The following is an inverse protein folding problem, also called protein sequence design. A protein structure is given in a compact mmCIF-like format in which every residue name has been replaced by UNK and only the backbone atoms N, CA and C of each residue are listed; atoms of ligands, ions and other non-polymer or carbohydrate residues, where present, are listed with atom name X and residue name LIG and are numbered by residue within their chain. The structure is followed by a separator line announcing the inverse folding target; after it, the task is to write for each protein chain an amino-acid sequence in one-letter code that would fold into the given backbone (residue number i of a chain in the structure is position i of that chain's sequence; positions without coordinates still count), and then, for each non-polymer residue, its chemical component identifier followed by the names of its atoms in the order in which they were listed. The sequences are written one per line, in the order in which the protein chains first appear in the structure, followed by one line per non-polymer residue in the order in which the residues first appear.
data_IF_250460722299
#
_entry.id   IF_250460722299
#
_cell.length_a   1.000
_cell.length_b   1.000
_cell.length_c   1.000
_cell.angle_alpha   90.00
_cell.angle_beta   90.00
_cell.angle_gamma   90.00
#
_symmetry.space_group_name_H-M   'P 1'
#
loop_
_entity.id
_entity.type
_entity.pdbx_description
1 polymer ?
#
# COMPACT_ATOMS: atom_id res chain seq x y z
N UNK A 1 -84.69 39.06 2.47
CA UNK A 1 -84.95 37.97 2.79
C UNK A 1 -83.98 36.91 2.34
N UNK A 2 -83.10 36.22 2.62
CA UNK A 2 -82.48 34.88 2.26
C UNK A 2 -81.87 35.26 0.89
N UNK A 3 -80.39 33.99 0.97
CA UNK A 3 -79.66 33.54 1.51
C UNK A 3 -78.40 32.66 0.24
N UNK A 4 -77.37 32.43 0.77
CA UNK A 4 -76.60 31.54 0.94
C UNK A 4 -75.36 31.75 -0.61
N UNK A 5 -74.32 31.90 -0.18
CA UNK A 5 -73.27 31.20 -0.52
C UNK A 5 -72.69 29.79 -0.75
N UNK A 6 -72.01 29.66 -1.76
CA UNK A 6 -71.44 28.04 -1.85
C UNK A 6 -70.10 28.00 -2.76
N UNK A 7 -69.16 27.49 -1.80
CA UNK A 7 -67.54 27.01 -2.65
C UNK A 7 -68.16 25.95 -3.06
N UNK A 8 -67.51 25.18 -4.33
CA UNK A 8 -66.57 24.37 -4.94
C UNK A 8 -65.20 23.98 -5.13
N UNK A 9 -63.80 23.81 -4.71
CA UNK A 9 -62.94 23.34 -5.14
C UNK A 9 -62.81 22.94 -5.80
N UNK A 10 -61.47 23.13 -6.83
CA UNK A 10 -61.02 22.27 -7.73
C UNK A 10 -60.31 20.58 -6.94
N UNK A 11 -60.62 19.95 -8.21
CA UNK A 11 -60.24 17.96 -7.80
C UNK A 11 -59.03 18.51 -8.56
N UNK A 12 -57.37 18.43 -8.68
CA UNK A 12 -56.19 18.70 -9.02
C UNK A 12 -56.03 17.06 -9.12
N UNK A 13 -56.03 16.14 -10.16
CA UNK A 13 -55.26 14.36 -10.12
C UNK A 13 -53.94 14.12 -9.40
N UNK A 14 -53.58 14.00 -8.58
CA UNK A 14 -52.55 13.55 -7.85
C UNK A 14 -51.84 11.81 -8.68
N UNK A 15 -51.37 11.99 -9.84
CA UNK A 15 -51.13 10.71 -9.98
C UNK A 15 -50.12 10.26 -9.58
N UNK A 16 -49.92 9.45 -8.27
CA UNK A 16 -48.99 8.89 -7.55
C UNK A 16 -48.35 8.10 -8.48
N UNK A 17 -47.57 8.06 -8.88
CA UNK A 17 -46.60 7.54 -10.06
C UNK A 17 -45.80 6.32 -8.72
N UNK A 18 -46.61 5.41 -8.22
CA UNK A 18 -45.79 3.85 -8.05
C UNK A 18 -44.66 2.97 -8.30
N UNK A 19 -43.85 3.71 -8.19
CA UNK A 19 -42.91 2.88 -8.95
C UNK A 19 -42.63 1.36 -8.09
N UNK A 20 -43.20 0.74 -8.59
CA UNK A 20 -42.90 -0.90 -8.30
C UNK A 20 -41.51 -0.95 -8.10
N UNK A 21 -40.86 -1.38 -7.04
CA UNK A 21 -39.57 -1.81 -6.62
C UNK A 21 -39.87 -2.93 -7.92
N UNK A 22 -39.28 -3.29 -9.16
CA UNK A 22 -39.00 -4.68 -9.45
C UNK A 22 -38.15 -5.57 -8.71
N UNK A 23 -38.19 -5.90 -8.30
CA UNK A 23 -36.93 -7.34 -7.39
C UNK A 23 -36.14 -7.80 -8.23
N UNK A 24 -35.32 -7.30 -7.87
CA UNK A 24 -34.01 -8.14 -8.83
C UNK A 24 -34.18 -10.12 -8.44
N UNK A 25 -34.16 -10.30 -9.61
CA UNK A 25 -33.82 -11.95 -9.88
C UNK A 25 -32.86 -12.25 -9.97
N UNK A 26 -32.34 -13.18 -9.57
CA UNK A 26 -31.33 -14.59 -9.82
C UNK A 26 -31.66 -15.28 -10.50
N UNK A 27 -31.30 -15.57 -11.56
CA UNK A 27 -31.66 -16.40 -12.65
C UNK A 27 -30.89 -17.98 -12.48
N UNK A 28 -31.53 -18.71 -11.96
CA UNK A 28 -30.96 -20.53 -11.87
C UNK A 28 -31.49 -20.64 -13.03
N UNK A 29 -30.32 -21.92 -13.68
CA UNK A 29 -31.07 -23.03 -14.62
C UNK A 29 -30.71 -24.44 -14.33
N UNK A 30 -32.00 -24.66 -14.37
CA UNK A 30 -32.21 -26.76 -13.78
C UNK A 30 -31.19 -27.35 -14.73
N UNK A 31 -30.49 -28.20 -14.05
CA UNK A 31 -29.73 -29.64 -14.41
C UNK A 31 -30.36 -30.79 -13.96
N UNK A 32 -29.56 -31.58 -14.46
CA UNK A 32 -30.09 -32.78 -14.10
C UNK A 32 -29.80 -33.58 -12.53
N UNK A 33 -30.83 -33.83 -12.10
CA UNK A 33 -30.81 -34.40 -10.92
C UNK A 33 -31.37 -33.32 -9.89
N UNK A 34 -31.48 -31.65 -10.16
CA UNK A 34 -32.70 -30.45 -9.49
C UNK A 34 -34.05 -31.19 -9.14
N UNK A 35 -34.38 -30.02 -8.60
CA UNK A 35 -35.56 -29.95 -8.06
C UNK A 35 -35.43 -28.99 -7.22
N UNK A 36 -37.03 -27.83 -7.89
CA UNK A 36 -37.41 -26.83 -6.73
C UNK A 36 -37.19 -26.82 -5.24
N UNK A 37 -37.18 -28.21 -4.47
CA UNK A 37 -37.10 -28.43 -3.18
C UNK A 37 -35.40 -28.17 -2.88
N UNK A 38 -34.53 -29.24 -3.74
CA UNK A 38 -33.39 -28.95 -3.94
C UNK A 38 -32.60 -27.50 -3.62
N UNK A 39 -33.35 -26.57 -4.64
CA UNK A 39 -33.00 -24.81 -4.74
C UNK A 39 -33.49 -24.10 -3.61
N UNK A 40 -34.84 -24.53 -3.21
CA UNK A 40 -35.10 -23.55 -1.68
C UNK A 40 -33.85 -24.07 -0.53
N UNK A 41 -33.88 -25.46 -0.44
CA UNK A 41 -32.74 -26.02 0.47
C UNK A 41 -31.52 -25.20 0.58
N UNK A 42 -31.08 -25.59 -0.78
CA UNK A 42 -29.59 -25.13 -0.59
C UNK A 42 -29.30 -23.32 -1.08
N UNK A 43 -30.70 -22.85 -1.58
CA UNK A 43 -30.08 -21.18 -1.64
C UNK A 43 -30.79 -20.05 -1.40
N UNK A 44 -32.15 -20.56 -0.55
CA UNK A 44 -33.62 -19.86 -0.30
C UNK A 44 -33.29 -19.68 1.30
N UNK A 45 -33.74 -18.53 1.76
CA UNK A 45 -34.24 -18.67 3.51
C UNK A 45 -34.84 -19.20 3.73
N UNK A 46 -34.67 -20.01 5.35
CA UNK A 46 -35.72 -20.85 5.94
C UNK A 46 -37.56 -20.96 5.74
N UNK A 47 -37.73 -19.83 5.67
CA UNK A 47 -39.24 -19.35 5.39
C UNK A 47 -39.54 -19.30 4.14
N UNK A 48 -38.48 -19.39 2.89
CA UNK A 48 -39.34 -19.11 1.41
C UNK A 48 -39.18 -20.88 1.16
N UNK A 49 -40.55 -21.66 1.07
CA UNK A 49 -40.58 -22.86 0.80
C UNK A 49 -40.42 -22.81 -1.03
N UNK A 50 -40.34 -24.27 -1.11
CA UNK A 50 -40.21 -24.16 -2.81
C UNK A 50 -42.01 -24.29 -3.33
N UNK A 51 -42.68 -24.32 -3.14
CA UNK A 51 -44.03 -23.73 -3.27
C UNK A 51 -44.04 -22.67 -3.94
N UNK A 52 -43.74 -21.58 -2.49
CA UNK A 52 -43.34 -20.29 -3.16
C UNK A 52 -42.43 -19.80 -4.05
N UNK A 53 -41.69 -20.47 -4.79
CA UNK A 53 -40.91 -20.32 -5.04
C UNK A 53 -41.64 -20.76 -6.72
N UNK A 54 -42.32 -21.90 -6.91
CA UNK A 54 -43.10 -22.48 -7.77
C UNK A 54 -43.98 -21.30 -8.11
N UNK A 55 -45.26 -20.93 -7.24
CA UNK A 55 -46.07 -20.15 -7.86
C UNK A 55 -45.38 -19.01 -8.57
N UNK A 56 -44.09 -18.19 -7.92
CA UNK A 56 -43.67 -17.19 -8.27
C UNK A 56 -43.33 -17.41 -10.05
N UNK A 57 -42.81 -18.59 -10.02
CA UNK A 57 -42.18 -18.83 -11.60
C UNK A 57 -43.58 -19.57 -12.22
N UNK A 58 -44.77 -19.22 -11.56
CA UNK A 58 -45.84 -20.13 -12.54
C UNK A 58 -45.39 -21.47 -13.47
N UNK A 59 -45.07 -21.83 -12.48
CA UNK A 59 -44.42 -23.84 -12.89
C UNK A 59 -46.29 -24.33 -12.60
N UNK A 60 -46.84 -25.16 -13.55
CA UNK A 60 -47.81 -26.00 -13.67
C UNK A 60 -47.21 -26.93 -12.91
N UNK A 61 -46.18 -27.83 -12.99
CA UNK A 61 -46.15 -29.37 -12.66
C UNK A 61 -44.47 -29.32 -12.25
N UNK A 62 -44.72 -29.67 -10.66
CA UNK A 62 -42.87 -29.13 -10.59
C UNK A 62 -42.37 -30.48 -10.41
N UNK A 63 -43.12 -31.58 -10.66
CA UNK A 63 -42.01 -32.63 -10.71
C UNK A 63 -41.56 -33.52 -12.30
N UNK A 64 -42.26 -33.03 -13.05
CA UNK A 64 -41.29 -32.36 -14.92
C UNK A 64 -41.18 -31.53 -14.85
N UNK A 65 -40.35 -30.46 -14.60
CA UNK A 65 -39.54 -29.28 -15.26
C UNK A 65 -38.51 -29.48 -15.87
N UNK A 66 -38.40 -29.31 -17.56
CA UNK A 66 -37.69 -29.49 -18.31
C UNK A 66 -35.91 -28.81 -17.76
N UNK A 67 -34.93 -29.75 -18.27
CA UNK A 67 -33.66 -29.49 -18.19
C UNK A 67 -33.58 -27.99 -18.89
N UNK A 68 -32.77 -27.00 -18.53
CA UNK A 68 -32.12 -25.82 -18.92
C UNK A 68 -33.18 -24.71 -18.52
N UNK A 69 -34.57 -25.01 -17.93
CA UNK A 69 -35.31 -24.15 -17.60
C UNK A 69 -34.70 -23.45 -16.30
N UNK A 70 -34.89 -21.92 -16.97
CA UNK A 70 -34.64 -20.55 -15.76
C UNK A 70 -35.61 -20.28 -14.71
N UNK A 71 -35.71 -20.66 -13.83
CA UNK A 71 -36.37 -20.12 -12.13
C UNK A 71 -35.27 -19.40 -11.93
N UNK A 72 -36.58 -17.98 -11.70
CA UNK A 72 -36.13 -16.65 -11.36
C UNK A 72 -36.62 -17.11 -9.68
N UNK A 73 -35.40 -16.16 -9.09
CA UNK A 73 -35.48 -16.04 -7.52
C UNK A 73 -35.42 -14.58 -7.12
N UNK A 74 -36.09 -14.43 -6.23
CA UNK A 74 -35.75 -12.35 -6.11
C UNK A 74 -34.63 -12.84 -4.78
N UNK A 75 -34.05 -11.34 -5.44
CA UNK A 75 -32.96 -11.57 -4.71
C UNK A 75 -32.91 -11.58 -3.05
N UNK A 76 -34.15 -11.34 -2.71
CA UNK A 76 -34.48 -10.68 -1.09
C UNK A 76 -34.95 -12.20 -0.41
N UNK A 77 -35.12 -13.39 -1.70
CA UNK A 77 -35.32 -14.66 -1.02
C UNK A 77 -33.79 -15.25 -0.96
N UNK A 78 -32.90 -15.34 -1.13
CA UNK A 78 -31.91 -15.72 -0.74
C UNK A 78 -31.02 -15.39 0.14
N UNK A 79 -30.32 -16.80 0.71
CA UNK A 79 -29.66 -17.10 1.67
C UNK A 79 -28.86 -15.77 1.57
N UNK A 80 -28.12 -15.02 2.84
CA UNK A 80 -27.04 -14.27 2.87
C UNK A 80 -26.19 -15.10 3.90
N UNK A 81 -25.04 -15.39 3.32
CA UNK A 81 -24.03 -16.20 4.62
C UNK A 81 -23.27 -15.14 4.67
N UNK A 82 -22.56 -14.68 5.99
CA UNK A 82 -21.16 -13.84 6.16
C UNK A 82 -20.16 -14.48 5.58
N UNK A 83 -19.11 -13.90 4.79
CA UNK A 83 -18.50 -13.80 4.27
C UNK A 83 -17.12 -12.67 4.53
N UNK A 84 -16.18 -13.16 5.54
CA UNK A 84 -14.97 -12.36 6.03
C UNK A 84 -13.72 -12.02 5.04
N UNK A 85 -13.40 -10.99 5.06
CA UNK A 85 -12.40 -10.54 4.90
C UNK A 85 -11.30 -10.99 5.25
N UNK A 86 -10.07 -11.68 4.27
CA UNK A 86 -9.06 -12.04 4.83
C UNK A 86 -7.93 -11.10 4.73
N UNK A 87 -6.83 -11.41 5.81
CA UNK A 87 -5.36 -10.65 5.99
C UNK A 87 -4.58 -11.24 4.72
N UNK A 88 -4.02 -10.29 3.81
CA UNK A 88 -2.77 -10.37 2.86
C UNK A 88 -1.47 -10.08 3.62
N UNK A 89 -2.15 -9.21 3.80
CA UNK A 89 -0.03 -8.70 4.81
C UNK A 89 -0.52 -7.56 5.67
N UNK A 90 -0.07 -7.79 6.99
CA UNK A 90 0.19 -6.70 8.14
C UNK A 90 1.42 -6.01 8.18
N UNK A 91 1.49 -4.46 8.16
CA UNK A 91 2.78 -4.30 8.72
C UNK A 91 2.55 -3.55 9.78
N UNK A 92 4.00 -3.56 10.94
CA UNK A 92 3.11 -2.57 12.02
C UNK A 92 2.37 -2.72 13.13
N UNK A 93 1.70 -2.05 13.43
CA UNK A 93 0.29 -1.76 14.47
C UNK A 93 -0.28 -1.99 13.92
N UNK A 94 -1.36 -3.11 14.14
CA UNK A 94 -2.60 -2.85 13.87
C UNK A 94 -3.87 -3.41 14.30
N UNK A 95 -5.03 -2.57 15.12
CA UNK A 95 -5.76 -3.03 15.99
C UNK A 95 -7.40 -3.58 15.66
N UNK A 96 -7.94 -4.17 15.75
CA UNK A 96 -9.27 -4.87 15.58
C UNK A 96 -10.22 -4.55 16.98
N UNK A 97 -11.49 -3.63 16.79
CA UNK A 97 -12.37 -3.72 17.80
C UNK A 97 -13.33 -4.41 17.19
N UNK A 98 -13.84 -5.89 17.69
CA UNK A 98 -14.62 -7.12 17.08
C UNK A 98 -16.28 -6.22 17.59
N UNK A 99 -17.46 -7.22 16.51
CA UNK A 99 -18.29 -6.55 16.47
C UNK A 99 -18.46 -6.48 17.87
N UNK A 100 -19.64 -5.67 18.33
CA UNK A 100 -20.22 -5.78 19.92
C UNK A 100 -19.17 -5.69 20.90
N UNK A 101 -17.97 -5.49 20.70
CA UNK A 101 -16.67 -5.32 21.59
C UNK A 101 -16.53 -3.97 21.44
N UNK A 102 -15.76 -3.41 22.69
CA UNK A 102 -15.34 -2.06 22.76
C UNK A 102 -13.88 -1.96 22.81
N UNK A 103 -12.99 -2.53 23.33
CA UNK A 103 -11.76 -2.88 23.33
C UNK A 103 -11.09 -3.56 22.10
N UNK A 104 -9.84 -2.27 21.81
CA UNK A 104 -9.32 -2.89 20.69
C UNK A 104 -8.32 -4.08 21.19
N UNK A 105 -8.01 -4.88 20.48
CA UNK A 105 -7.42 -5.91 20.12
C UNK A 105 -5.60 -6.05 18.86
N UNK A 106 -4.87 -6.33 19.22
CA UNK A 106 -3.98 -6.41 18.39
C UNK A 106 -4.34 -7.42 16.76
N UNK A 107 -4.21 -7.10 15.95
CA UNK A 107 -4.51 -7.82 14.85
C UNK A 107 -3.33 -8.64 14.37
N UNK A 108 -3.42 -10.03 13.99
CA UNK A 108 -2.58 -11.26 13.79
C UNK A 108 -2.57 -11.18 12.15
N UNK A 109 -1.49 -11.69 11.69
CA UNK A 109 -1.42 -12.25 10.00
C UNK A 109 -2.25 -13.01 9.54
N UNK A 110 -2.80 -13.82 10.52
CA UNK A 110 -3.49 -15.30 10.54
C UNK A 110 -5.58 -14.75 10.77
N UNK A 111 -5.66 -13.72 11.08
CA UNK A 111 -6.87 -13.27 11.49
C UNK A 111 -8.00 -12.95 10.13
N UNK A 112 -9.32 -13.12 10.40
CA UNK A 112 -10.34 -12.68 9.25
C UNK A 112 -10.70 -11.67 10.01
N UNK A 113 -11.25 -11.00 9.30
CA UNK A 113 -11.89 -9.33 9.51
C UNK A 113 -13.50 -9.94 9.56
N UNK A 114 -14.38 -9.87 10.13
CA UNK A 114 -15.84 -10.08 10.27
C UNK A 114 -16.55 -8.75 9.57
N UNK A 115 -18.05 -9.39 9.62
CA UNK A 115 -19.03 -8.02 9.33
C UNK A 115 -18.91 -7.44 11.32
N UNK A 116 -18.66 -5.88 11.13
CA UNK A 116 -19.41 -5.17 12.49
C UNK A 116 -17.94 -4.68 13.14
N UNK A 117 -16.47 -5.56 12.43
CA UNK A 117 -14.84 -5.28 12.75
C UNK A 117 -14.64 -3.84 12.50
N UNK A 118 -14.11 -3.11 13.67
CA UNK A 118 -13.35 -2.03 13.15
C UNK A 118 -12.27 -2.10 13.47
N UNK A 119 -11.54 -1.63 12.22
CA UNK A 119 -10.10 -1.64 12.34
C UNK A 119 -9.33 -0.62 12.11
N UNK A 120 -8.49 -0.19 12.89
CA UNK A 120 -7.36 0.88 13.14
C UNK A 120 -5.69 0.44 12.78
N UNK A 121 -5.57 1.28 11.91
CA UNK A 121 -3.87 1.21 11.67
C UNK A 121 -3.16 2.28 12.09
N UNK A 122 -1.94 2.14 12.66
CA UNK A 122 -1.05 2.97 13.55
C UNK A 122 -0.16 3.87 12.15
N UNK A 123 0.53 4.69 12.92
CA UNK A 123 1.50 5.82 12.04
C UNK A 123 2.61 5.19 10.79
N UNK A 124 2.86 3.33 11.28
CA UNK A 124 3.82 3.50 10.44
C UNK A 124 3.21 1.58 10.22
N UNK A 125 2.03 1.77 9.58
CA UNK A 125 1.38 0.51 9.54
C UNK A 125 0.59 0.58 8.17
N UNK A 126 0.47 -0.96 7.84
CA UNK A 126 -0.85 -0.84 6.67
C UNK A 126 -0.89 -2.59 6.90
N UNK A 127 -2.31 -2.21 6.26
CA UNK A 127 -2.82 -3.69 5.77
C UNK A 127 -3.58 -4.26 4.79
N UNK A 128 -3.32 -5.13 3.59
CA UNK A 128 -4.03 -5.34 2.60
C UNK A 128 -5.15 -6.33 2.95
N UNK A 129 -6.01 -6.21 2.52
CA UNK A 129 -7.19 -7.42 2.61
C UNK A 129 -7.83 -7.83 1.02
N UNK A 130 -8.27 -9.04 1.08
CA UNK A 130 -9.16 -9.86 0.19
C UNK A 130 -10.33 -10.08 0.58
N UNK A 131 -11.65 -9.52 -0.22
CA UNK A 131 -12.93 -10.29 0.11
C UNK A 131 -13.09 -11.42 -0.83
N UNK A 132 -14.42 -11.68 -0.65
CA UNK A 132 -14.39 -13.40 -1.49
C UNK A 132 -14.95 -12.68 -2.73
N UNK A 133 -15.06 -11.60 -3.70
CA UNK A 133 -15.36 -11.60 -4.63
C UNK A 133 -13.75 -11.52 -5.96
N UNK A 134 -12.65 -11.61 -4.68
CA UNK A 134 -11.22 -11.53 -4.44
C UNK A 134 -10.79 -10.09 -4.84
N UNK A 135 -11.61 -8.55 -4.73
CA UNK A 135 -11.61 -7.35 -4.86
C UNK A 135 -10.94 -7.06 -3.20
N UNK A 136 -9.45 -6.48 -3.56
CA UNK A 136 -8.19 -6.04 -2.82
C UNK A 136 -8.91 -4.68 -2.30
N UNK A 137 -8.43 -4.74 -0.48
CA UNK A 137 -8.22 -3.11 -0.13
C UNK A 137 -7.33 -3.02 0.57
N UNK A 138 -6.53 -2.22 0.54
CA UNK A 138 -4.87 -1.65 0.81
C UNK A 138 -5.54 -0.70 2.13
N UNK A 139 -5.25 -0.73 3.27
CA UNK A 139 -5.10 0.29 4.65
C UNK A 139 -4.00 1.06 4.38
N UNK A 140 -3.90 2.55 4.32
CA UNK A 140 -2.09 3.01 4.55
C UNK A 140 -2.41 3.35 6.47
N UNK A 141 -1.01 4.31 6.41
CA UNK A 141 -1.07 4.56 8.06
C UNK A 141 -2.33 5.48 8.20
N UNK A 142 -2.34 5.30 9.78
CA UNK A 142 -3.63 6.21 10.26
C UNK A 142 -5.02 5.98 9.71
N UNK A 143 -5.41 4.89 9.64
CA UNK A 143 -6.83 4.73 8.96
C UNK A 143 -7.40 3.86 9.73
N UNK A 144 -8.92 4.37 9.72
CA UNK A 144 -9.71 3.66 10.86
C UNK A 144 -11.33 3.19 9.33
N UNK A 145 -11.49 1.70 9.90
CA UNK A 145 -12.07 1.27 8.56
C UNK A 145 -13.41 0.66 9.51
N UNK A 146 -14.43 0.52 9.29
CA UNK A 146 -15.91 -0.48 9.29
C UNK A 146 -16.27 -1.27 8.53
N UNK A 147 -16.38 -2.79 8.78
CA UNK A 147 -17.08 -3.44 7.63
C UNK A 147 -18.05 -3.67 7.70
N UNK A 148 -18.93 -2.49 7.85
CA UNK A 148 -20.30 -2.56 7.43
C UNK A 148 -20.99 -4.04 6.98
N UNK A 149 -20.91 -4.38 6.03
CA UNK A 149 -21.40 -5.85 4.95
C UNK A 149 -20.33 -6.29 4.65
N UNK A 150 -20.45 -7.71 4.99
CA UNK A 150 -18.98 -8.73 4.69
C UNK A 150 -19.87 -10.05 4.45
N UNK A 151 -20.44 -10.37 3.73
CA UNK A 151 -21.79 -11.61 3.21
C UNK A 151 -21.82 -11.62 1.67
N UNK A 152 -22.22 -13.18 1.49
CA UNK A 152 -22.48 -13.53 -0.14
C UNK A 152 -24.04 -13.96 0.29
N UNK A 153 -24.18 -14.29 -1.25
CA UNK A 153 -25.47 -15.09 -1.22
C UNK A 153 -25.28 -16.36 -1.42
N UNK A 154 -25.39 -17.17 -0.51
CA UNK A 154 -24.71 -18.33 -0.33
C UNK A 154 -23.92 -18.97 -1.88
N UNK A 155 -23.96 -20.08 -2.43
CA UNK A 155 -23.23 -20.50 -3.13
C UNK A 155 -23.59 -19.80 -4.43
N UNK A 156 -24.08 -18.85 -4.60
CA UNK A 156 -24.14 -18.33 -5.82
C UNK A 156 -23.55 -17.11 -6.51
N UNK A 157 -22.76 -16.61 -5.29
CA UNK A 157 -21.27 -16.07 -5.78
C UNK A 157 -21.19 -14.59 -5.51
N UNK A 158 -22.51 -14.11 -5.79
CA UNK A 158 -22.81 -12.76 -5.39
C UNK A 158 -22.33 -12.05 -4.54
N UNK A 159 -21.17 -11.48 -4.43
CA UNK A 159 -20.70 -10.84 -3.47
C UNK A 159 -21.53 -9.57 -2.85
N UNK A 160 -22.00 -8.74 -1.27
CA UNK A 160 -22.02 -7.99 -1.06
C UNK A 160 -21.28 -7.46 0.39
N UNK A 161 -19.80 -6.63 -0.11
CA UNK A 161 -19.09 -5.94 0.23
C UNK A 161 -19.16 -4.28 0.54
N UNK A 162 -19.12 -3.92 1.63
CA UNK A 162 -19.69 -2.19 2.36
C UNK A 162 -18.74 -2.43 3.28
N UNK A 163 -17.78 -0.95 3.07
CA UNK A 163 -16.53 -0.77 3.96
C UNK A 163 -16.93 0.93 4.37
N UNK A 164 -16.93 1.05 5.47
CA UNK A 164 -17.31 2.97 5.97
C UNK A 164 -15.84 2.84 6.54
N UNK A 165 -15.28 3.92 5.60
CA UNK A 165 -14.07 4.69 5.81
C UNK A 165 -13.96 5.80 6.88
N UNK A 166 -13.64 5.99 7.86
CA UNK A 166 -14.09 7.30 8.95
C UNK A 166 -12.72 8.16 8.64
N UNK A 167 -11.73 7.88 8.86
CA UNK A 167 -10.58 8.92 8.95
C UNK A 167 -9.13 7.97 7.70
N UNK A 168 -8.32 8.19 7.49
CA UNK A 168 -7.24 8.08 6.66
C UNK A 168 -7.38 7.87 4.99
N UNK A 169 -7.18 6.61 4.43
CA UNK A 169 -6.63 5.98 3.54
C UNK A 169 -6.83 4.72 2.83
N UNK A 170 -7.40 4.30 1.84
CA UNK A 170 -7.82 3.47 1.00
C UNK A 170 -7.53 2.99 -0.32
N UNK A 171 -6.99 2.49 -0.44
CA UNK A 171 -6.24 1.86 -2.10
C UNK A 171 -7.49 0.61 -2.46
N UNK A 172 -8.09 0.28 -3.52
CA UNK A 172 -8.82 -0.17 -3.85
C UNK A 172 -8.73 -1.05 -5.14
N UNK A 173 -8.53 -1.98 -5.19
CA UNK A 173 -8.77 -2.94 -6.64
C UNK A 173 -9.77 -3.43 -6.80
N UNK A 174 -10.69 -3.39 -7.16
CA UNK A 174 -11.96 -4.13 -6.96
C UNK A 174 -12.49 -4.87 -8.50
N UNK A 175 -12.76 -6.02 -8.13
CA UNK A 175 -13.03 -7.28 -9.73
C UNK A 175 -14.34 -6.53 -9.88
N UNK A 176 -14.32 -7.14 -11.50
CA UNK A 176 -15.93 -7.32 -11.97
C UNK A 176 -16.99 -7.85 -11.21
N UNK A 177 -17.64 -6.60 -10.82
CA UNK A 177 -19.33 -7.64 -10.21
C UNK A 177 -19.89 -8.60 -10.97
N UNK A 178 -19.90 -9.64 -10.36
CA UNK A 178 -20.92 -10.90 -11.34
C UNK A 178 -22.52 -10.68 -10.52
N UNK A 179 -23.44 -10.45 -11.30
CA UNK A 179 -24.89 -10.77 -10.93
C UNK A 179 -25.24 -9.37 -10.73
N UNK A 180 -26.54 -9.08 -10.41
CA UNK A 180 -26.99 -8.05 -10.34
C UNK A 180 -26.78 -7.66 -8.62
N UNK A 181 -27.12 -8.59 -7.67
CA UNK A 181 -26.95 -8.60 -6.32
C UNK A 181 -25.31 -8.54 -5.68
N UNK A 182 -24.51 -8.75 -6.92
CA UNK A 182 -22.92 -8.16 -6.10
C UNK A 182 -22.97 -6.78 -5.67
N UNK A 183 -22.53 -6.16 -5.37
CA UNK A 183 -22.13 -4.83 -4.49
C UNK A 183 -20.58 -4.98 -4.31
N UNK A 184 -19.84 -3.15 -4.44
CA UNK A 184 -19.12 -3.11 -3.46
C UNK A 184 -19.05 -1.39 -3.36
N UNK A 185 -19.29 -1.44 -2.02
CA UNK A 185 -19.16 0.69 -1.95
C UNK A 185 -18.24 0.51 -0.57
N UNK A 186 -17.68 1.78 -0.81
CA UNK A 186 -17.34 2.41 0.20
C UNK A 186 -18.18 3.48 0.54
N UNK A 187 -18.17 4.08 2.01
CA UNK A 187 -18.91 4.90 2.41
C UNK A 187 -17.85 6.25 2.79
N UNK A 188 -17.83 7.24 3.33
CA UNK A 188 -17.46 8.35 3.98
C UNK A 188 -17.94 9.23 4.76
N UNK A 189 -17.79 10.09 5.86
CA UNK A 189 -18.56 11.13 6.23
C UNK A 189 -18.85 12.11 4.81
N UNK A 190 -18.76 12.46 3.90
CA UNK A 190 -19.11 13.42 2.76
C UNK A 190 -19.57 12.28 1.67
N UNK A 191 -19.02 10.89 1.54
CA UNK A 191 -20.01 10.38 0.25
C UNK A 191 -19.88 9.08 0.45
N UNK A 192 -20.65 8.57 -0.57
CA UNK A 192 -20.79 7.30 -0.74
C UNK A 192 -20.42 7.25 -2.55
N UNK A 193 -19.52 5.87 -2.41
CA UNK A 193 -19.09 5.39 -3.67
C UNK A 193 -19.53 4.62 -4.06
N UNK A 194 -20.21 4.02 -4.84
CA UNK A 194 -20.67 2.91 -5.53
C UNK A 194 -19.43 2.14 -6.67
N UNK A 195 -19.26 0.65 -7.03
CA UNK A 195 -18.30 0.58 -7.84
C UNK A 195 -18.62 -0.53 -8.22
N UNK A 196 -18.14 -0.96 -9.36
CA UNK A 196 -18.48 -1.79 -10.52
C UNK A 196 -17.21 -1.92 -11.03
N UNK A 197 -16.38 -2.80 -10.88
CA UNK A 197 -14.97 -3.18 -11.80
C UNK A 197 -14.04 -2.32 -11.98
N UNK A 198 -13.34 -1.70 -11.10
CA UNK A 198 -12.17 -0.17 -10.71
C UNK A 198 -11.16 -0.70 -9.76
N UNK A 199 -9.83 0.40 -10.39
CA UNK A 199 -8.96 0.90 -9.22
C UNK A 199 -9.30 2.21 -9.05
N UNK A 200 -9.75 2.51 -7.46
CA UNK A 200 -9.44 3.47 -7.20
C UNK A 200 -9.25 3.79 -5.63
N UNK A 201 -9.03 5.43 -5.36
CA UNK A 201 -8.51 5.33 -3.66
C UNK A 201 -9.42 6.46 -3.31
N UNK A 202 -9.54 6.11 -2.17
CA UNK A 202 -10.09 7.48 -1.20
C UNK A 202 -9.65 7.87 0.26
N UNK A 203 -9.16 9.02 0.09
CA UNK A 203 -8.56 9.47 1.43
C UNK A 203 -9.59 10.39 2.13
N UNK A 204 -9.59 10.74 3.99
CA UNK A 204 -10.71 11.12 4.32
C UNK A 204 -9.81 12.28 5.42
N UNK A 205 -9.63 13.42 5.74
CA UNK A 205 -9.40 13.83 6.62
C UNK A 205 -10.02 13.89 7.78
N UNK A 206 -9.03 13.63 8.67
CA UNK A 206 -9.20 13.64 10.49
C UNK A 206 -9.66 15.06 10.59
N UNK A 207 -11.26 14.37 11.26
CA UNK A 207 -11.91 15.70 12.45
C UNK A 207 -12.89 16.29 11.01
N UNK A 208 -12.43 16.79 9.74
CA UNK A 208 -13.16 18.01 8.67
C UNK A 208 -13.67 16.72 8.15
N UNK A 209 -13.94 15.45 7.72
CA UNK A 209 -14.38 14.32 6.81
C UNK A 209 -14.06 14.76 5.49
N UNK A 210 -13.89 15.76 5.37
CA UNK A 210 -13.21 15.98 3.89
C UNK A 210 -12.93 14.88 2.94
N UNK A 211 -13.36 14.55 1.62
CA UNK A 211 -13.83 12.90 1.17
C UNK A 211 -12.80 13.61 -0.34
N UNK A 212 -11.34 12.70 -0.75
CA UNK A 212 -10.74 12.81 -1.87
C UNK A 212 -11.25 11.18 -2.29
N UNK A 213 -11.46 11.37 -3.80
CA UNK A 213 -11.97 10.05 -4.31
C UNK A 213 -10.87 10.06 -5.47
N UNK A 214 -10.14 9.37 -5.90
CA UNK A 214 -9.05 9.31 -6.85
C UNK A 214 -9.23 7.75 -7.77
N UNK A 215 -9.73 8.15 -9.24
CA UNK A 215 -10.09 7.06 -9.66
C UNK A 215 -8.62 6.57 -11.01
N UNK A 216 -8.13 5.55 -10.75
CA UNK A 216 -7.40 4.94 -11.94
C UNK A 216 -7.12 4.26 -12.48
N UNK A 217 -8.30 3.62 -12.54
CA UNK A 217 -8.84 2.26 -13.57
C UNK A 217 -10.53 2.22 -13.72
N UNK A 218 -11.17 2.17 -14.81
CA UNK A 218 -12.62 2.15 -14.80
C UNK A 218 -13.26 3.56 -14.43
N UNK A 219 -14.64 3.36 -13.54
CA UNK A 219 -15.00 4.25 -13.39
C UNK A 219 -16.00 4.56 -12.08
N UNK A 220 -16.56 5.62 -11.45
CA UNK A 220 -16.70 5.43 -10.07
C UNK A 220 -18.02 6.38 -10.16
N UNK A 221 -19.31 6.09 -9.23
CA UNK A 221 -19.85 6.52 -8.94
C UNK A 221 -19.80 7.66 -7.54
N UNK A 222 -19.75 8.58 -7.79
CA UNK A 222 -19.41 9.45 -6.20
C UNK A 222 -20.59 10.35 -5.89
N UNK A 223 -21.46 9.79 -4.90
CA UNK A 223 -23.06 10.32 -4.76
C UNK A 223 -22.49 11.24 -3.18
N UNK A 224 -22.62 12.63 -3.12
CA UNK A 224 -22.39 13.78 -2.01
C UNK A 224 -23.52 14.59 -2.35
N UNK A 225 -23.68 14.94 -0.96
CA UNK A 225 -25.06 16.19 -0.98
C UNK A 225 -25.83 15.95 -1.56
N UNK A 226 -26.24 15.24 -2.19
CA UNK A 226 -27.52 15.23 -2.34
C UNK A 226 -27.34 14.91 -4.22
N UNK A 227 -25.93 14.89 -4.60
CA UNK A 227 -25.77 14.92 -6.17
C UNK A 227 -24.67 13.77 -6.28
N UNK A 228 -25.09 13.26 -7.65
CA UNK A 228 -24.52 11.98 -8.11
C UNK A 228 -23.11 12.68 -9.15
N UNK A 229 -21.58 12.24 -9.00
CA UNK A 229 -20.74 12.73 -10.11
C UNK A 229 -19.80 11.71 -10.55
N UNK A 230 -20.05 10.81 -11.97
CA UNK A 230 -19.62 9.91 -12.45
C UNK A 230 -17.61 10.17 -12.87
N UNK A 231 -16.65 9.70 -12.24
CA UNK A 231 -15.52 9.94 -12.07
C UNK A 231 -14.85 8.75 -12.89
N UNK A 232 -14.15 9.19 -14.46
CA UNK A 232 -13.18 8.50 -15.36
C UNK A 232 -11.65 8.28 -15.00
N UNK A 233 -11.22 7.37 -15.17
CA UNK A 233 -10.15 6.85 -14.97
C UNK A 233 -9.24 8.24 -15.22
N UNK A 234 -8.40 8.16 -14.85
CA UNK A 234 -7.21 9.58 -14.42
C UNK A 234 -7.92 10.94 -13.92
N UNK A 235 -8.85 10.75 -13.42
CA UNK A 235 -9.84 11.64 -12.67
C UNK A 235 -9.72 11.64 -11.14
N UNK A 236 -10.21 12.72 -10.31
CA UNK A 236 -10.54 12.94 -9.19
C UNK A 236 -11.23 13.40 -8.81
N UNK A 237 -11.94 13.57 -6.96
CA UNK A 237 -12.34 14.88 -7.09
C UNK A 237 -12.66 15.13 -5.65
N UNK A 238 -12.99 16.04 -5.20
CA UNK A 238 -12.74 16.91 -3.29
C UNK A 238 -14.72 16.67 -3.14
N UNK A 239 -14.78 15.96 -1.76
CA UNK A 239 -15.96 16.41 -1.04
C UNK A 239 -16.09 16.76 -0.05
N UNK A 240 -16.90 17.78 0.85
CA UNK A 240 -16.86 18.36 1.96
C UNK A 240 -17.94 17.68 2.68
N UNK A 241 -18.30 17.51 3.62
CA UNK A 241 -19.31 16.97 4.45
C UNK A 241 -20.58 17.88 3.65
N UNK A 242 -22.34 17.07 3.17
CA UNK A 242 -22.97 17.82 3.28
C UNK A 242 -22.96 18.74 1.88
N UNK A 243 -21.99 18.73 1.36
CA UNK A 243 -21.41 19.51 -0.25
C UNK A 243 -22.14 18.23 -1.31
N UNK A 244 -21.90 19.15 -2.18
CA UNK A 244 -21.72 17.86 -3.68
C UNK A 244 -20.46 18.07 -4.21
N UNK A 245 -20.05 16.52 -4.71
CA UNK A 245 -18.47 16.38 -5.43
C UNK A 245 -18.39 17.77 -6.12
N UNK A 246 -16.76 18.37 -6.01
CA UNK A 246 -16.24 18.97 -7.09
C UNK A 246 -16.52 18.23 -8.58
N UNK A 247 -16.18 19.40 -9.58
CA UNK A 247 -16.37 18.50 -10.98
C UNK A 247 -14.74 17.91 -10.96
N UNK A 248 -14.95 16.69 -11.55
CA UNK A 248 -13.78 16.20 -11.74
C UNK A 248 -12.22 16.89 -12.36
N UNK A 249 -11.32 16.69 -11.46
CA UNK A 249 -10.15 17.08 -11.78
C UNK A 249 -8.97 15.76 -12.44
N UNK A 250 -8.13 16.58 -13.49
CA UNK A 250 -7.44 15.37 -13.79
C UNK A 250 -6.25 15.31 -13.17
N UNK A 251 -6.00 13.89 -12.93
CA UNK A 251 -4.80 13.19 -11.54
C UNK A 251 -3.34 13.88 -12.30
N UNK A 252 -2.50 14.28 -11.50
CA UNK A 252 -1.21 14.36 -12.26
C UNK A 252 -0.74 13.28 -12.76
N UNK A 253 0.78 13.45 -14.01
CA UNK A 253 1.15 12.34 -14.33
C UNK A 253 1.63 11.57 -13.30
N UNK A 254 2.46 10.06 -13.45
CA UNK A 254 3.08 9.26 -13.21
C UNK A 254 4.60 10.68 -13.37
N UNK A 255 5.37 10.55 -12.03
CA UNK A 255 6.69 10.90 -11.53
C UNK A 255 7.49 10.08 -12.89
N UNK A 256 8.61 10.63 -13.36
CA UNK A 256 10.07 10.01 -13.96
C UNK A 256 10.59 9.18 -12.98
N UNK A 257 10.73 8.24 -12.92
CA UNK A 257 11.56 7.47 -11.36
C UNK A 257 12.26 6.46 -12.53
N UNK A 258 12.24 6.38 -14.00
CA UNK A 258 12.85 5.28 -14.44
C UNK A 258 14.35 5.18 -14.01
N UNK A 259 14.99 6.48 -14.19
CA UNK A 259 16.43 6.98 -13.96
C UNK A 259 17.08 6.14 -12.57
N UNK A 260 16.20 5.01 -11.58
CA UNK A 260 16.44 4.99 -10.14
C UNK A 260 17.02 3.29 -10.93
N UNK A 261 18.57 3.14 -9.86
CA UNK A 261 19.10 2.15 -9.75
C UNK A 261 18.29 0.96 -9.76
N UNK A 262 18.47 -0.57 -10.83
CA UNK A 262 18.04 -1.48 -11.21
C UNK A 262 18.47 -2.44 -9.96
N UNK A 263 19.85 -2.26 -9.06
CA UNK A 263 20.56 -3.12 -8.20
C UNK A 263 21.20 -1.59 -7.34
N UNK A 264 21.17 -2.26 -5.87
CA UNK A 264 21.43 -1.24 -5.13
C UNK A 264 22.62 -1.85 -4.38
N UNK A 265 23.60 -1.60 -3.54
CA UNK A 265 24.27 -2.32 -2.42
C UNK A 265 24.01 -1.00 -1.04
N UNK A 266 24.07 -2.16 0.03
CA UNK A 266 23.76 -1.48 1.54
C UNK A 266 25.77 -1.21 2.11
N UNK A 267 25.13 0.52 2.35
CA UNK A 267 24.21 1.16 2.45
C UNK A 267 23.64 1.68 0.82
N UNK A 268 22.74 1.63 0.93
CA UNK A 268 22.23 2.66 -0.10
C UNK A 268 21.52 4.39 -0.15
N UNK A 269 22.45 4.92 -1.27
CA UNK A 269 22.22 6.13 -1.31
C UNK A 269 20.57 7.04 -1.34
N UNK A 270 20.06 7.68 -1.10
CA UNK A 270 18.98 8.51 -1.46
C UNK A 270 18.22 8.40 -2.83
N UNK A 271 17.14 7.89 -2.90
CA UNK A 271 16.40 7.88 -3.90
C UNK A 271 16.22 9.63 -4.97
N UNK A 272 16.45 9.92 -5.78
CA UNK A 272 15.58 10.76 -6.34
C UNK A 272 15.29 10.79 -7.96
N UNK A 273 14.24 11.36 -7.44
CA UNK A 273 13.60 11.67 -9.38
C UNK A 273 13.04 13.25 -9.57
N UNK A 274 13.34 13.55 -10.56
CA UNK A 274 12.63 14.83 -11.37
C UNK A 274 11.33 15.19 -10.72
N UNK A 275 11.13 16.40 -10.35
CA UNK A 275 10.01 17.36 -9.76
C UNK A 275 9.05 17.15 -10.50
N UNK A 276 7.58 17.21 -10.14
CA UNK A 276 6.68 17.14 -11.14
C UNK A 276 6.10 18.41 -11.46
N UNK A 277 6.00 18.54 -12.11
CA UNK A 277 4.62 20.38 -12.56
C UNK A 277 3.67 20.30 -11.64
N UNK A 278 2.91 20.73 -10.40
CA UNK A 278 1.99 21.08 -10.20
C UNK A 278 1.74 19.96 -8.84
N UNK A 279 2.81 19.30 -8.37
CA UNK A 279 2.92 18.43 -7.35
C UNK A 279 3.88 19.40 -6.15
N UNK A 280 2.72 19.56 -4.80
CA UNK A 280 3.10 20.37 -3.32
C UNK A 280 4.03 18.91 -2.94
N UNK A 281 3.88 17.74 -2.88
CA UNK A 281 4.18 16.68 -2.24
C UNK A 281 4.38 15.49 -3.40
N UNK A 282 4.46 14.51 -2.72
CA UNK A 282 4.60 13.44 -3.24
C UNK A 282 4.40 11.97 -2.05
N UNK A 283 3.76 10.89 -2.75
CA UNK A 283 3.56 9.85 -1.49
C UNK A 283 4.53 8.96 -2.38
N UNK A 284 5.03 8.27 -1.25
CA UNK A 284 6.51 7.05 -1.41
C UNK A 284 5.54 5.63 -1.13
N UNK A 285 5.31 5.09 -1.35
CA UNK A 285 5.47 3.50 -1.17
C UNK A 285 6.31 2.80 -1.26
N UNK A 286 7.19 2.05 -0.35
CA UNK A 286 7.95 0.64 -0.16
C UNK A 286 7.41 -0.83 -0.11
N UNK A 287 6.92 -1.40 -0.95
CA UNK A 287 6.62 -3.18 -1.13
C UNK A 287 7.88 -3.62 -1.12
N UNK A 288 7.77 -5.16 -0.63
CA UNK A 288 8.48 -6.37 -1.18
C UNK A 288 8.46 -6.65 -2.14
N UNK A 289 8.89 -7.39 -3.05
CA UNK A 289 9.38 -7.23 -4.10
C UNK A 289 8.29 -8.45 -5.20
N UNK A 290 7.44 -9.25 -3.87
CA UNK A 290 6.43 -10.27 -4.49
C UNK A 290 4.94 -9.36 -5.11
N UNK A 291 4.55 -9.54 -6.14
CA UNK A 291 3.29 -8.93 -6.04
C UNK A 291 1.88 -9.64 -4.79
N UNK A 292 1.28 -8.43 -4.34
CA UNK A 292 0.39 -8.17 -3.23
C UNK A 292 0.95 -8.19 -1.94
N UNK A 293 2.39 -8.04 -1.61
CA UNK A 293 2.82 -7.75 -0.75
C UNK A 293 2.70 -6.33 -0.21
N UNK A 294 2.37 -6.38 1.46
CA UNK A 294 2.42 -4.94 1.30
C UNK A 294 3.24 -3.95 1.70
N UNK A 295 2.75 -2.96 2.24
CA UNK A 295 3.54 -1.93 2.42
C UNK A 295 3.96 -1.70 3.34
N UNK A 296 6.06 -1.51 3.27
CA UNK A 296 6.66 -2.05 4.26
C UNK A 296 6.73 -0.04 5.15
N UNK A 297 6.60 0.76 4.21
CA UNK A 297 6.94 1.88 4.28
C UNK A 297 5.90 2.61 3.45
N UNK A 298 4.92 4.10 3.72
CA UNK A 298 4.46 4.69 3.58
C UNK A 298 4.43 6.40 3.87
N UNK A 299 5.21 7.20 3.03
CA UNK A 299 5.64 8.69 3.75
C UNK A 299 4.67 9.65 2.55
N UNK A 300 4.37 10.49 3.03
CA UNK A 300 4.32 12.10 2.28
C UNK A 300 5.65 13.02 2.48
N UNK A 301 6.38 13.42 1.33
CA UNK A 301 7.66 14.19 1.23
C UNK A 301 7.29 15.43 0.49
N UNK A 302 8.20 16.45 0.55
CA UNK A 302 7.64 17.59 0.25
C UNK A 302 8.82 17.62 -0.34
N UNK A 303 9.93 17.16 -1.08
CA UNK A 303 11.11 17.25 -1.83
C UNK A 303 10.69 15.94 -2.75
N UNK A 304 11.35 15.51 -3.99
CA UNK A 304 11.39 14.65 -4.66
C UNK A 304 12.88 13.71 -4.10
N UNK A 305 13.03 13.49 -3.14
CA UNK A 305 13.86 12.35 -2.61
C UNK A 305 13.46 11.65 -1.49
N UNK A 306 13.65 10.50 -1.30
CA UNK A 306 13.58 9.81 -0.48
C UNK A 306 14.64 8.60 -0.22
N UNK A 307 15.27 9.06 1.45
CA UNK A 307 16.03 7.87 1.90
C UNK A 307 15.42 6.83 2.32
N UNK A 308 15.85 5.27 1.90
CA UNK A 308 15.67 4.21 2.14
C UNK A 308 16.08 3.50 3.75
N UNK A 309 14.64 3.22 4.40
CA UNK A 309 15.12 2.64 5.82
C UNK A 309 16.08 1.14 5.54
N UNK A 310 16.39 0.99 6.97
CA UNK A 310 17.08 -0.06 7.38
C UNK A 310 16.35 -1.36 6.60
N UNK A 311 17.03 -1.90 5.66
CA UNK A 311 16.18 -2.97 4.82
C UNK A 311 16.96 -4.10 4.70
N UNK A 312 16.78 -5.16 5.03
CA UNK A 312 17.40 -6.50 4.88
C UNK A 312 17.38 -6.61 3.34
N UNK A 313 18.57 -7.34 2.16
CA UNK A 313 18.74 -7.83 1.39
C UNK A 313 17.68 -8.57 1.05
N UNK A 314 17.17 -8.03 -0.39
CA UNK A 314 16.08 -8.71 -1.34
C UNK A 314 15.62 -7.80 -2.43
N UNK A 315 14.45 -7.92 -3.12
CA UNK A 315 13.92 -7.55 -3.77
C UNK A 315 12.98 -6.28 -3.56
N UNK A 316 12.92 -5.29 -3.73
CA UNK A 316 11.69 -4.40 -3.66
C UNK A 316 11.29 -3.37 -4.67
N UNK A 317 10.10 -2.81 -4.62
CA UNK A 317 9.37 -1.86 -5.46
C UNK A 317 9.42 -1.32 -4.53
N UNK A 318 9.59 0.55 -5.56
CA UNK A 318 9.01 1.66 -5.00
C UNK A 318 7.44 2.01 -6.01
N UNK A 319 6.80 2.62 -5.24
CA UNK A 319 5.58 3.22 -5.67
C UNK A 319 5.77 4.83 -5.49
N UNK A 320 5.68 5.72 -6.18
CA UNK A 320 6.02 7.50 -6.48
C UNK A 320 4.51 7.90 -6.79
N UNK A 321 3.64 8.68 -6.31
CA UNK A 321 3.20 9.63 -7.31
C UNK A 321 3.18 11.37 -6.58
N UNK A 322 2.54 12.27 -7.40
CA UNK A 322 2.72 13.49 -7.03
C UNK A 322 1.48 13.53 -5.99
N UNK A 323 1.47 15.00 -5.46
CA UNK A 323 -0.17 15.04 -4.48
C UNK A 323 -0.07 16.94 -5.00
N UNK A 324 -1.41 17.13 -5.66
CA UNK A 324 -1.57 18.66 -6.02
C UNK A 324 -1.93 19.24 -4.55
N UNK A 325 -2.50 20.66 -4.99
CA UNK A 325 -2.74 21.50 -4.00
C UNK A 325 -4.12 21.46 -3.34
N UNK A 326 -4.84 20.65 -4.08
CA UNK A 326 -6.39 19.95 -3.59
C UNK A 326 -6.05 18.64 -2.35
N UNK A 327 -5.06 18.38 -2.67
CA UNK A 327 -4.58 16.98 -1.82
C UNK A 327 -4.61 15.93 -2.70
N UNK A 328 -5.60 15.44 -4.28
CA UNK A 328 -5.73 14.36 -4.90
C UNK A 328 -4.32 13.96 -5.55
N UNK A 329 -4.56 12.62 -5.33
CA UNK A 329 -3.07 12.13 -5.71
C UNK A 329 -2.87 11.40 -7.05
N UNK A 330 -2.21 11.73 -7.73
CA UNK A 330 -1.75 11.64 -9.19
C UNK A 330 -1.47 10.20 -9.54
N UNK A 331 -1.72 10.13 -10.43
CA UNK A 331 -0.91 8.16 -11.12
C UNK A 331 0.23 7.68 -10.78
N UNK A 332 0.33 6.52 -10.02
CA UNK A 332 1.52 5.96 -9.68
C UNK A 332 3.27 5.52 -10.85
N UNK A 333 3.50 6.26 -10.69
CA UNK A 333 5.03 5.74 -11.91
C UNK A 333 5.71 4.18 -10.49
N UNK A 334 5.91 2.61 -10.83
CA UNK A 334 6.66 1.52 -10.17
C UNK A 334 7.90 1.53 -10.40
N UNK A 335 8.89 1.31 -9.92
CA UNK A 335 10.41 0.97 -9.92
C UNK A 335 10.96 0.22 -8.81
N UNK A 336 11.04 -1.25 -10.02
CA UNK A 336 11.35 -2.53 -9.27
C UNK A 336 13.50 -2.60 -9.08
N UNK A 337 13.75 -3.10 -7.77
CA UNK A 337 15.04 -2.90 -7.58
C UNK A 337 15.58 -3.99 -6.74
N UNK A 338 16.63 -4.32 -7.03
CA UNK A 338 17.05 -5.31 -5.96
C UNK A 338 18.62 -4.73 -5.11
N UNK A 339 18.35 -4.84 -3.75
CA UNK A 339 19.10 -4.42 -2.28
C UNK A 339 20.13 -5.92 -2.45
N UNK A 340 21.76 -5.41 -2.84
CA UNK A 340 22.71 -6.79 -2.53
C UNK A 340 22.89 -6.70 -0.70
N UNK A 341 23.60 -7.48 -0.62
CA UNK A 341 24.13 -8.44 0.52
C UNK A 341 25.18 -6.80 0.01
N UNK A 342 25.60 -5.98 1.27
CA UNK A 342 26.94 -5.53 1.61
C UNK A 342 28.36 -6.64 1.27
N UNK A 343 29.09 -6.23 0.31
CA UNK A 343 30.38 -6.93 -0.45
C UNK A 343 30.88 -7.59 0.93
N UNK A 344 30.88 -8.54 0.84
CA UNK A 344 31.73 -9.66 1.78
C UNK A 344 32.74 -9.47 2.03
N UNK A 345 33.03 -9.26 3.15
CA UNK A 345 34.75 -8.71 3.72
C UNK A 345 35.50 -9.40 2.81
N UNK A 346 36.26 -9.15 2.45
CA UNK A 346 37.91 -10.34 1.49
C UNK A 346 38.35 -10.84 2.96
N UNK A 347 38.73 -11.79 2.92
CA UNK A 347 39.49 -12.93 3.50
C UNK A 347 40.24 -12.50 4.39
N UNK A 348 41.09 -11.75 5.28
CA UNK A 348 42.04 -11.58 6.11
C UNK A 348 43.11 -12.64 5.31
N UNK A 349 44.57 -11.23 5.32
CA UNK A 349 45.84 -12.19 4.99
C UNK A 349 46.24 -13.07 5.96
N UNK A 350 46.81 -14.23 5.64
CA UNK A 350 47.26 -15.19 6.65
C UNK A 350 48.03 -14.67 7.93
N UNK A 351 47.73 -14.33 8.81
CA UNK A 351 47.84 -14.14 10.12
C UNK A 351 49.59 -14.26 9.88
N UNK A 352 50.45 -12.78 9.98
CA UNK A 352 51.95 -12.65 9.84
C UNK A 352 52.17 -12.57 11.23
N UNK A 353 53.45 -13.50 11.29
CA UNK A 353 54.06 -13.85 12.80
C UNK A 353 53.67 -12.95 13.70
N UNK A 354 53.69 -13.28 14.65
CA UNK A 354 53.44 -12.08 16.06
C UNK A 354 54.59 -11.49 16.17
N UNK A 355 54.92 -10.08 15.46
CA UNK A 355 55.52 -9.19 16.08
C UNK A 355 55.01 -8.63 16.76
N UNK A 356 55.59 -7.70 17.90
CA UNK A 356 54.91 -7.29 18.71
C UNK A 356 55.67 -6.24 18.49
N UNK A 357 54.49 -5.37 18.17
CA UNK A 357 54.03 -4.03 16.82
C UNK A 357 53.83 -3.09 17.98
N UNK A 358 54.20 -2.05 18.22
CA UNK A 358 53.93 -1.08 19.29
C UNK A 358 53.31 -0.02 18.68
N UNK A 359 52.95 -0.17 17.10
CA UNK A 359 52.03 0.93 16.32
C UNK A 359 51.51 0.36 15.30
N UNK A 360 50.55 1.08 14.75
CA UNK A 360 49.67 0.36 13.95
C UNK A 360 50.34 0.02 12.86
N UNK A 361 49.98 -1.00 11.81
CA UNK A 361 50.62 -1.52 10.86
C UNK A 361 49.22 -1.96 9.83
N UNK A 362 49.48 -0.76 9.10
CA UNK A 362 48.29 -0.55 7.85
C UNK A 362 48.66 -1.77 6.83
N UNK A 363 47.54 -2.92 6.76
CA UNK A 363 47.51 -4.00 5.29
C UNK A 363 47.37 -3.60 4.26
N UNK A 364 47.76 -4.18 3.04
CA UNK A 364 47.95 -3.81 1.94
C UNK A 364 46.09 -3.60 1.83
N UNK A 365 45.45 -2.36 1.46
CA UNK A 365 44.47 -1.97 0.74
C UNK A 365 44.04 -2.96 -0.06
N UNK A 366 42.40 -4.08 0.54
CA UNK A 366 41.94 -4.15 -0.30
C UNK A 366 40.67 -3.81 -1.20
N UNK A 367 40.72 -4.77 -2.58
CA UNK A 367 39.45 -3.63 -3.63
C UNK A 367 38.20 -5.05 -3.94
N UNK A 368 37.17 -4.60 -3.85
CA UNK A 368 35.83 -5.56 -3.91
C UNK A 368 34.81 -4.35 -4.76
N UNK A 369 34.89 -4.47 -6.46
CA UNK A 369 34.29 -3.07 -6.96
C UNK A 369 34.15 -2.04 -6.81
N UNK A 370 33.44 -0.79 -6.27
CA UNK A 370 33.72 0.44 -6.28
C UNK A 370 34.45 0.62 -4.55
N UNK A 371 34.58 -0.17 -4.01
CA UNK A 371 34.79 -0.14 -2.37
C UNK A 371 36.56 -0.70 -2.21
N UNK A 372 37.10 0.18 -1.39
CA UNK A 372 38.20 -0.14 -0.83
C UNK A 372 38.38 -0.75 0.58
N UNK A 373 38.43 -1.66 1.30
CA UNK A 373 39.03 -1.55 2.52
C UNK A 373 40.43 -1.52 2.55
N UNK A 374 40.39 -0.38 4.12
CA UNK A 374 42.16 -0.68 4.89
C UNK A 374 41.47 -0.80 6.01
N UNK A 375 42.79 -2.12 6.62
CA UNK A 375 42.76 -3.11 8.16
C UNK A 375 43.95 -2.43 8.65
N UNK A 376 43.90 -2.53 9.35
CA UNK A 376 45.25 -2.03 10.55
C UNK A 376 45.35 -3.72 11.91
N UNK A 377 46.12 -3.67 12.35
CA UNK A 377 46.08 -4.27 13.82
C UNK A 377 45.67 -3.50 14.82
N UNK A 378 44.98 -4.06 15.79
CA UNK A 378 44.90 -3.92 17.23
C UNK A 378 46.24 -3.49 17.79
N UNK A 379 46.85 -2.06 18.68
CA UNK A 379 47.81 -1.53 19.07
C UNK A 379 47.30 -1.95 21.21
N UNK A 380 47.67 -2.53 21.80
CA UNK A 380 47.16 -2.13 22.74
C UNK A 380 47.12 -1.09 23.89
N UNK A 381 45.84 -1.62 24.68
CA UNK A 381 45.72 -0.31 25.23
C UNK A 381 45.61 0.62 24.55
N UNK A 382 45.03 1.04 23.33
CA UNK A 382 45.04 1.77 22.33
C UNK A 382 43.32 1.97 22.95
N UNK A 383 42.67 3.15 23.11
CA UNK A 383 41.42 3.41 23.23
C UNK A 383 40.29 3.60 21.98
N UNK A 384 41.36 4.03 20.92
CA UNK A 384 40.88 3.98 19.12
C UNK A 384 42.06 4.23 18.25
N UNK A 385 41.56 4.58 17.26
CA UNK A 385 41.95 5.16 16.15
C UNK A 385 41.69 6.08 15.30
N UNK A 386 42.91 6.50 15.04
CA UNK A 386 42.49 8.11 14.16
C UNK A 386 43.13 7.45 13.09
N UNK A 387 41.92 7.43 11.68
CA UNK A 387 42.42 7.21 10.19
C UNK A 387 42.58 8.48 9.60
N UNK A 388 43.67 8.53 8.74
CA UNK A 388 44.21 9.29 7.86
C UNK A 388 43.95 9.65 6.65
N UNK A 389 43.64 10.30 5.45
CA UNK A 389 44.21 9.58 3.81
C UNK A 389 44.57 11.45 3.64
N UNK A 390 45.05 11.34 3.05
CA UNK A 390 46.11 12.86 2.42
C UNK A 390 46.30 12.54 0.92
N UNK A 391 46.22 13.73 0.44
CA UNK A 391 46.56 13.91 -0.93
C UNK A 391 48.42 13.91 -1.06
N UNK A 392 48.95 14.76 -0.24
CA UNK A 392 50.80 14.40 0.10
C UNK A 392 51.14 13.91 0.66
N UNK A 393 52.53 13.28 1.23
CA UNK A 393 53.25 12.34 1.67
C UNK A 393 53.59 12.81 3.01
N UNK A 394 53.49 14.54 3.40
CA UNK A 394 53.20 14.61 4.46
C UNK A 394 52.70 15.29 5.32
N UNK A 395 51.22 14.73 4.43
CA UNK A 395 49.98 14.53 5.53
C UNK A 395 49.12 15.89 5.58
N UNK A 396 49.33 16.85 5.03
CA UNK A 396 48.88 18.39 4.92
C UNK A 396 47.40 18.41 4.21
N UNK A 397 47.12 18.12 2.78
CA UNK A 397 45.85 17.91 2.14
C UNK A 397 45.45 16.79 2.46
N UNK A 398 44.88 16.80 4.07
CA UNK A 398 43.56 15.86 4.24
C UNK A 398 42.52 15.76 3.53
N UNK A 399 42.16 15.05 2.77
CA UNK A 399 41.09 14.44 2.19
C UNK A 399 39.81 14.07 2.94
N UNK A 400 40.36 12.97 4.24
CA UNK A 400 39.76 12.69 4.64
C UNK A 400 40.00 11.89 6.65
N UNK A 401 40.14 12.36 7.35
CA UNK A 401 40.19 12.09 8.91
C UNK A 401 38.80 11.43 9.99
N UNK A 402 39.16 10.62 10.06
CA UNK A 402 37.73 9.70 11.31
C UNK A 402 38.88 9.48 12.56
N UNK A 403 38.07 9.34 13.90
CA UNK A 403 38.18 8.46 14.60
C UNK A 403 37.24 7.52 15.16
N UNK A 404 37.85 6.48 15.67
CA UNK A 404 36.79 5.29 16.24
C UNK A 404 37.57 4.48 16.66
N UNK A 405 36.91 3.53 17.78
CA UNK A 405 37.19 1.88 17.87
C UNK A 405 38.13 1.14 17.23
N UNK A 406 37.62 1.28 15.79
CA UNK A 406 37.52 -0.29 14.88
C UNK A 406 39.05 -0.31 14.42
N UNK A 407 38.87 -1.82 13.72
CA UNK A 407 40.56 -1.57 13.39
C UNK A 407 40.31 -1.90 11.62
N UNK A 408 39.68 -1.38 10.98
CA UNK A 408 39.24 -0.93 9.46
C UNK A 408 38.31 -0.20 9.29
N UNK A 409 38.50 0.34 8.25
CA UNK A 409 37.16 1.66 7.23
C UNK A 409 37.48 0.41 5.36
N UNK A 410 36.21 1.01 5.52
CA UNK A 410 36.00 1.01 4.25
C UNK A 410 35.33 2.18 3.22
N UNK A 411 35.94 2.36 2.49
CA UNK A 411 35.99 3.68 1.83
C UNK A 411 35.42 3.64 0.13
N UNK A 412 34.96 4.34 -0.65
CA UNK A 412 34.57 4.21 -2.07
C UNK A 412 35.96 4.38 -2.42
N UNK A 413 36.26 3.80 -3.47
CA UNK A 413 37.68 4.11 -4.50
C UNK A 413 38.08 4.85 -4.61
N UNK A 414 38.98 5.87 -4.07
CA UNK A 414 38.72 7.39 -4.49
C UNK A 414 39.41 7.27 -6.45
N UNK A 415 39.23 8.78 -6.92
CA UNK A 415 39.53 9.03 -8.49
C UNK A 415 41.18 7.94 -8.24
N UNK A 416 41.53 7.95 -9.70
CA UNK A 416 42.93 7.76 -9.91
C UNK A 416 44.15 9.04 -9.84
N UNK A 417 44.86 8.48 -9.09
CA UNK A 417 45.97 9.03 -8.37
C UNK A 417 46.59 8.72 -7.22
N UNK A 418 47.65 9.26 -6.69
CA UNK A 418 48.20 8.83 -5.24
C UNK A 418 47.66 9.64 -4.24
N UNK A 419 47.45 8.52 -3.43
CA UNK A 419 46.86 8.93 -1.91
C UNK A 419 48.06 8.45 -1.09
N UNK A 420 47.99 9.08 0.40
CA UNK A 420 49.02 8.62 1.62
C UNK A 420 47.57 8.55 2.70
N UNK A 421 47.83 7.34 3.33
CA UNK A 421 46.98 7.01 4.66
C UNK A 421 47.83 6.55 5.86
N UNK A 422 47.36 7.59 6.70
CA UNK A 422 47.98 7.07 7.99
C UNK A 422 46.81 6.77 9.32
N UNK A 423 47.28 5.92 10.29
CA UNK A 423 46.74 5.18 11.43
C UNK A 423 47.22 5.97 12.57
N UNK A 424 46.79 6.66 13.59
CA UNK A 424 47.27 6.86 14.77
C UNK A 424 46.37 6.27 15.59
N UNK A 425 47.17 5.27 16.63
CA UNK A 425 46.34 4.70 17.47
C UNK A 425 46.49 5.40 18.63
N UNK A 426 45.44 6.38 19.50
CA UNK A 426 44.85 6.87 20.46
C UNK A 426 45.13 6.47 21.79
N UNK A 427 46.35 6.84 22.58
CA UNK A 427 46.57 5.71 23.91
C UNK A 427 45.69 6.32 24.82
N UNK A 428 46.25 5.93 26.47
CA UNK A 428 45.17 6.78 27.40
C UNK A 428 45.83 7.95 27.55
N UNK A 429 46.73 8.16 27.92
CA UNK A 429 47.06 9.35 27.34
C UNK A 429 47.10 10.13 26.37
N UNK A 430 46.45 11.80 26.61
CA UNK A 430 46.25 12.50 25.24
C UNK A 430 47.40 12.43 24.51
N UNK A 431 48.49 12.78 25.27
CA UNK A 431 49.57 13.12 24.63
C UNK A 431 50.76 11.77 23.90
N UNK A 432 50.08 10.89 24.11
CA UNK A 432 50.84 9.35 23.68
C UNK A 432 49.61 8.75 22.31
N UNK A 433 50.57 9.04 21.14
CA UNK A 433 49.83 8.89 20.12
C UNK A 433 50.51 8.05 19.67
N UNK A 434 50.62 6.67 19.21
CA UNK A 434 51.50 5.71 18.40
C UNK A 434 51.06 5.89 16.87
N UNK A 435 52.22 6.63 16.28
CA UNK A 435 51.83 6.74 14.50
C UNK A 435 52.18 5.34 13.69
N UNK A 436 51.32 4.61 12.88
CA UNK A 436 51.58 4.02 11.69
C UNK A 436 52.91 5.05 10.52
N UNK A 437 53.24 3.77 9.86
CA UNK A 437 54.07 4.39 8.69
C UNK A 437 53.19 4.99 7.70
N UNK A 438 53.30 5.96 6.78
CA UNK A 438 52.54 6.21 5.75
C UNK A 438 52.30 5.13 4.73
N UNK A 439 50.88 4.86 4.54
CA UNK A 439 50.82 3.73 3.14
C UNK A 439 50.77 4.71 2.36
N UNK A 440 51.55 4.82 1.18
CA UNK A 440 51.31 5.05 -0.24
C UNK A 440 50.51 4.49 -1.03
N UNK A 441 49.27 5.16 -1.61
CA UNK A 441 48.64 4.50 -2.28
C UNK A 441 49.02 4.45 -3.72
N UNK A 442 48.93 3.86 -4.85
CA UNK A 442 49.06 4.53 -6.26
C UNK A 442 48.14 3.86 -7.30
N UNK A 443 46.44 4.79 -7.37
CA UNK A 443 45.50 3.99 -7.90
C UNK A 443 45.94 4.52 -9.48
N UNK A 444 45.92 3.28 -10.55
CA UNK A 444 46.16 3.54 -12.00
C UNK A 444 45.10 4.08 -12.61
N UNK A 445 45.79 4.87 -13.56
CA UNK A 445 44.60 5.41 -14.46
C UNK A 445 43.47 4.59 -15.36
N UNK A 446 42.80 4.62 -15.45
CA UNK A 446 41.83 3.23 -16.28
C UNK A 446 41.84 3.72 -17.69
N UNK A 447 42.43 2.53 -17.96
CA UNK A 447 42.91 1.83 -19.16
C UNK A 447 42.02 2.33 -20.06
N UNK A 448 42.49 2.74 -21.34
CA UNK A 448 41.63 2.83 -22.30
C UNK A 448 40.95 1.97 -22.80
N UNK A 449 39.51 1.25 -22.96
CA UNK A 449 39.50 -0.14 -23.25
C UNK A 449 39.29 -0.11 -24.86
N UNK A 450 40.40 -1.77 -25.39
CA UNK A 450 39.88 -1.49 -27.06
C UNK A 450 39.03 -1.77 -27.25
#
# INVERSE_FOLDING_TARGET
MLRYSRFITAISLLILALSSAQAEDWVYRMRGGDSLSKISAQYLKNEISSVRLQHYNQIENPTRIPLGTEIKVPLEWLKLTPSPAEVLSLEGEVSVVRAGESDPVLLSDVDQLQIGDVVTTGRQSSLALRFADGSRLMLGPETRVSMDTLSAFGEVGMVDTRVRVQYGRVESEVEPLQGAGARFQITTPAAVTMVRGTGFRVGVESGSGLTRNEVVKGRVAVDGGGESLDVDAGFGTMIEPGKPPLKPLRLLTPPDISKLGVEMDLPAAPLRWSGLKGAEAYRVQLLRGKPGAGVIVEQVLATPEFTLPELTPGSYRIRVRGIDELGLEGLSAEHRFLLNEPPSRPPPPPTPVKVEVEVPLIEAPQFNGPWMWVRWNAVDNARGYRFLVAADPALQQRLLERIGANTERVLPVPWPGTYYIRVDALMESEDDVRQSQVYRLDLPLPQPRP
#
